data_IF_882083221469
#
_entry.id   IF_882083221469
#
_cell.length_a   1.000
_cell.length_b   1.000
_cell.length_c   1.000
_cell.angle_alpha   90.00
_cell.angle_beta   90.00
_cell.angle_gamma   90.00
#
_symmetry.space_group_name_H-M   'P 1'
#
loop_
_entity.id
_entity.type
_entity.pdbx_description
1 polymer ?
#
# COMPACT_ATOMS: atom_id res chain seq x y z
N UNK A 1 -6.54 -1.16 -16.30
CA UNK A 1 -7.75 -2.15 -15.89
C UNK A 1 -6.58 -3.30 -14.95
N UNK A 2 -7.06 -3.66 -13.45
CA UNK A 2 -6.22 -4.35 -12.81
C UNK A 2 -7.37 -5.20 -12.10
N UNK A 3 -6.68 -6.95 -11.38
CA UNK A 3 -7.78 -7.66 -10.85
C UNK A 3 -7.12 -7.09 -9.23
N UNK A 4 -8.52 -7.86 -8.97
CA UNK A 4 -8.32 -8.41 -7.21
C UNK A 4 -8.62 -10.01 -7.54
N UNK A 5 -7.84 -10.77 -7.25
CA UNK A 5 -7.49 -12.58 -7.38
C UNK A 5 -7.68 -12.90 -5.67
N UNK A 6 -8.82 -13.84 -5.76
CA UNK A 6 -9.07 -13.63 -4.68
C UNK A 6 -10.69 -13.43 -4.18
N UNK A 7 -11.91 -14.24 -3.58
CA UNK A 7 -12.80 -14.09 -3.34
C UNK A 7 -12.62 -12.75 -2.10
N UNK A 8 -12.23 -12.78 -1.14
CA UNK A 8 -11.56 -12.03 -0.11
C UNK A 8 -11.22 -10.61 -0.35
N UNK A 9 -10.06 -10.90 -1.46
CA UNK A 9 -9.83 -9.00 -2.44
C UNK A 9 -10.94 -8.46 -2.75
N UNK A 10 -12.00 -9.44 -3.82
CA UNK A 10 -12.60 -8.67 -4.19
C UNK A 10 -14.21 -8.48 -3.46
N UNK A 11 -14.38 -8.65 -2.41
CA UNK A 11 -15.15 -8.26 -0.86
C UNK A 11 -14.34 -6.85 -0.73
N UNK A 12 -13.54 -6.95 -0.36
CA UNK A 12 -12.90 -5.44 -0.28
C UNK A 12 -12.82 -4.34 -1.27
N UNK A 13 -12.21 -5.24 -2.39
CA UNK A 13 -12.81 -4.06 -3.56
C UNK A 13 -14.01 -3.64 -3.91
N UNK A 14 -15.01 -4.60 -3.81
CA UNK A 14 -16.63 -4.36 -3.69
C UNK A 14 -17.57 -3.04 -2.23
N UNK A 15 -16.69 -3.70 -1.65
CA UNK A 15 -16.91 -2.95 0.14
C UNK A 15 -16.17 -1.09 -0.20
N UNK A 16 -15.15 -0.84 -1.22
CA UNK A 16 -14.45 0.61 -0.58
C UNK A 16 -14.38 1.03 -1.86
N UNK A 17 -14.35 0.47 -3.02
CA UNK A 17 -13.94 1.31 -4.76
C UNK A 17 -15.25 0.48 -5.15
N UNK A 18 -16.47 0.52 -5.00
CA UNK A 18 -17.62 -0.53 -6.00
C UNK A 18 -17.44 0.15 -7.10
N UNK A 19 -17.52 1.39 -7.25
CA UNK A 19 -17.90 2.70 -8.60
C UNK A 19 -16.47 2.43 -9.74
N UNK A 20 -15.54 1.58 -9.18
CA UNK A 20 -14.22 1.34 -10.02
C UNK A 20 -14.62 -0.15 -10.52
N UNK A 21 -15.27 -0.79 -10.16
CA UNK A 21 -15.96 -2.50 -10.44
C UNK A 21 -16.33 -2.53 -11.76
N UNK A 22 -15.94 -3.42 -12.55
CA UNK A 22 -16.29 -3.68 -14.11
C UNK A 22 -17.09 -4.43 -13.67
N UNK A 23 -16.42 -5.85 -13.50
CA UNK A 23 -17.52 -7.23 -13.43
C UNK A 23 -16.65 -7.91 -12.55
N UNK A 24 -17.47 -9.18 -12.19
CA UNK A 24 -16.61 -9.82 -11.11
C UNK A 24 -16.73 -11.40 -11.93
N UNK A 25 -15.33 -12.00 -12.28
CA UNK A 25 -15.54 -13.64 -12.38
C UNK A 25 -15.50 -14.63 -11.50
N UNK A 26 -16.60 -15.20 -11.86
CA UNK A 26 -16.69 -16.75 -11.18
C UNK A 26 -16.06 -18.12 -11.54
N UNK A 27 -15.68 -18.84 -11.00
CA UNK A 27 -14.92 -20.39 -11.62
C UNK A 27 -15.83 -20.93 -11.50
N UNK A 28 -16.63 -21.91 -12.47
CA UNK A 28 -17.30 -22.99 -12.39
C UNK A 28 -17.43 -24.01 -11.59
N UNK A 29 -15.66 -24.01 -10.74
CA UNK A 29 -15.76 -25.09 -9.68
C UNK A 29 -15.84 -24.33 -8.34
N UNK A 30 -16.28 -22.81 -8.32
CA UNK A 30 -16.22 -21.96 -6.80
C UNK A 30 -17.48 -22.96 -6.26
N UNK A 31 -17.65 -23.44 -5.06
CA UNK A 31 -18.65 -23.67 -4.27
C UNK A 31 -19.91 -23.02 -4.23
N UNK A 32 -21.11 -23.59 -3.32
CA UNK A 32 -22.00 -22.91 -3.61
C UNK A 32 -21.93 -22.73 -2.23
N UNK A 33 -22.67 -21.63 -1.61
CA UNK A 33 -22.85 -21.42 -0.15
C UNK A 33 -22.75 -20.17 0.34
N UNK A 34 -22.35 -20.21 1.38
CA UNK A 34 -23.04 -18.40 2.02
C UNK A 34 -22.43 -16.81 1.87
N UNK A 35 -20.90 -17.58 1.18
CA UNK A 35 -19.80 -16.95 1.10
C UNK A 35 -20.01 -16.41 -0.55
N UNK A 36 -20.37 -17.19 -1.52
CA UNK A 36 -20.42 -16.93 -3.05
C UNK A 36 -21.92 -16.23 -2.74
N UNK A 37 -23.24 -16.88 -1.93
CA UNK A 37 -24.35 -15.98 -1.99
C UNK A 37 -24.20 -14.41 -1.67
N UNK A 38 -23.37 -13.90 -0.64
CA UNK A 38 -23.18 -13.10 -0.01
C UNK A 38 -22.42 -12.09 -1.34
N UNK A 39 -21.65 -12.86 -2.11
CA UNK A 39 -20.55 -12.43 -3.05
C UNK A 39 -22.05 -11.47 -4.36
N UNK A 40 -22.38 -12.39 -4.63
CA UNK A 40 -23.85 -13.10 -5.55
C UNK A 40 -24.64 -11.56 -5.45
N UNK A 41 -25.49 -11.24 -4.09
CA UNK A 41 -25.71 -10.36 -3.56
C UNK A 41 -25.44 -9.02 -3.66
N UNK A 42 -23.95 -9.05 -3.05
CA UNK A 42 -23.61 -7.46 -3.35
C UNK A 42 -23.04 -6.98 -4.56
N UNK A 43 -23.11 -7.76 -5.67
CA UNK A 43 -22.80 -7.76 -6.92
C UNK A 43 -24.40 -7.01 -7.72
N UNK A 44 -25.16 -7.94 -7.54
CA UNK A 44 -26.74 -7.53 -7.48
C UNK A 44 -27.11 -6.13 -6.91
N UNK A 45 -27.21 -5.54 -5.80
CA UNK A 45 -27.24 -4.54 -5.18
C UNK A 45 -26.30 -3.31 -5.45
N UNK A 46 -25.04 -3.73 -6.26
CA UNK A 46 -24.40 -2.42 -6.77
C UNK A 46 -24.39 -2.52 -8.32
N UNK A 47 -25.38 -3.53 -9.23
CA UNK A 47 -25.35 -3.57 -10.33
C UNK A 47 -24.11 -3.96 -10.87
N UNK A 48 -23.38 -5.14 -10.69
CA UNK A 48 -22.00 -5.43 -11.07
C UNK A 48 -22.30 -6.49 -11.86
N UNK A 49 -22.10 -6.79 -13.01
CA UNK A 49 -22.24 -8.19 -13.96
C UNK A 49 -21.04 -9.17 -13.32
N UNK A 50 -22.00 -10.44 -13.00
CA UNK A 50 -20.96 -11.29 -12.64
C UNK A 50 -21.01 -12.40 -14.09
N UNK A 51 -19.85 -12.85 -14.42
CA UNK A 51 -19.55 -13.65 -15.44
C UNK A 51 -19.23 -15.19 -15.02
N UNK A 52 -19.53 -15.80 -15.45
CA UNK A 52 -19.11 -17.40 -15.44
C UNK A 52 -18.13 -18.03 -16.40
N UNK A 53 -17.01 -18.10 -15.91
CA UNK A 53 -15.73 -18.35 -16.94
C UNK A 53 -14.40 -18.80 -16.33
N UNK A 54 -14.08 -20.31 -16.75
CA UNK A 54 -13.16 -20.30 -16.15
C UNK A 54 -11.36 -20.08 -17.00
N UNK A 55 -11.60 -19.50 -18.26
CA UNK A 55 -9.89 -19.23 -19.44
C UNK A 55 -9.65 -18.40 -18.30
N UNK A 56 -9.99 -17.26 -17.89
CA UNK A 56 -9.58 -16.27 -17.29
C UNK A 56 -8.89 -16.53 -15.82
N UNK A 57 -9.21 -17.48 -15.42
CA UNK A 57 -8.41 -17.96 -14.03
C UNK A 57 -6.74 -18.73 -14.62
N UNK A 58 -6.73 -19.17 -15.24
CA UNK A 58 -5.68 -19.52 -16.21
C UNK A 58 -4.75 -18.60 -16.53
N UNK A 59 -4.89 -17.73 -17.16
CA UNK A 59 -4.73 -16.49 -17.69
C UNK A 59 -3.91 -15.31 -16.47
N UNK A 60 -4.64 -15.11 -15.17
CA UNK A 60 -4.72 -14.03 -14.51
C UNK A 60 -4.10 -14.33 -13.01
N UNK A 61 -4.38 -16.10 -12.94
CA UNK A 61 -4.02 -16.47 -11.41
C UNK A 61 -2.86 -17.34 -11.66
N UNK A 62 -1.78 -17.34 -11.12
CA UNK A 62 -1.28 -18.31 -11.00
C UNK A 62 -1.61 -19.37 -9.48
N UNK A 63 -2.58 -19.25 -9.06
CA UNK A 63 -2.62 -20.00 -7.63
C UNK A 63 -3.67 -20.74 -8.18
N UNK A 64 -3.47 -22.06 -7.87
CA UNK A 64 -4.52 -23.65 -7.70
C UNK A 64 -6.05 -23.18 -7.15
N UNK A 65 -6.43 -22.40 -6.48
CA UNK A 65 -7.46 -21.85 -5.59
C UNK A 65 -8.13 -20.35 -5.44
N UNK A 66 -7.93 -20.33 -6.70
CA UNK A 66 -8.46 -19.02 -7.24
C UNK A 66 -9.84 -19.09 -8.07
N UNK A 67 -11.05 -18.99 -7.73
CA UNK A 67 -12.18 -19.07 -8.13
C UNK A 67 -13.13 -17.74 -7.81
N UNK A 68 -12.53 -16.83 -7.48
CA UNK A 68 -13.37 -15.62 -7.94
C UNK A 68 -12.15 -14.49 -8.49
N UNK A 69 -12.39 -13.76 -9.44
CA UNK A 69 -11.46 -12.50 -9.76
C UNK A 69 -12.46 -10.89 -10.02
N UNK A 70 -12.25 -10.26 -9.29
CA UNK A 70 -13.13 -8.57 -9.87
C UNK A 70 -12.36 -8.08 -10.59
N UNK A 71 -12.56 -7.45 -11.34
CA UNK A 71 -11.62 -5.84 -12.47
C UNK A 71 -12.21 -4.95 -12.29
N UNK A 72 -11.26 -4.18 -12.31
CA UNK A 72 -11.73 -2.79 -11.61
C UNK A 72 -11.09 -1.98 -12.41
N UNK A 73 -11.41 -0.74 -12.62
CA UNK A 73 -10.71 0.20 -13.28
C UNK A 73 -9.35 1.56 -11.97
N UNK A 74 -8.44 1.56 -12.64
CA UNK A 74 -7.37 2.07 -11.61
C UNK A 74 -7.90 3.84 -11.31
N UNK A 75 -7.53 3.86 -10.05
CA UNK A 75 -8.06 4.98 -9.63
C UNK A 75 -7.33 5.91 -9.03
N UNK A 76 -8.02 7.05 -8.91
CA UNK A 76 -6.63 8.32 -8.39
C UNK A 76 -6.86 8.70 -6.90
N UNK A 77 -6.24 9.02 -6.12
CA UNK A 77 -6.28 9.28 -4.86
C UNK A 77 -6.11 10.85 -4.95
N UNK A 78 -6.27 11.78 -3.79
CA UNK A 78 -5.78 12.70 -3.11
C UNK A 78 -5.08 12.54 -2.25
N UNK A 79 -3.82 13.50 -1.52
CA UNK A 79 -3.10 13.20 0.06
C UNK A 79 -3.89 14.31 0.78
N UNK A 80 -4.65 14.18 1.76
CA UNK A 80 -4.88 14.82 2.95
C UNK A 80 -3.62 16.24 3.29
N UNK A 81 -3.60 17.05 3.13
CA UNK A 81 -2.44 18.31 3.94
C UNK A 81 -2.52 18.00 5.24
N UNK A 82 -3.45 17.76 5.97
CA UNK A 82 -3.56 18.12 7.19
C UNK A 82 -2.83 16.85 7.75
N UNK A 83 -2.84 15.54 7.14
CA UNK A 83 -2.68 14.40 7.65
C UNK A 83 -1.24 13.31 7.49
N UNK A 84 -0.71 12.77 8.20
CA UNK A 84 0.95 12.38 8.05
C UNK A 84 1.10 11.44 7.48
N UNK A 85 1.91 11.49 6.44
CA UNK A 85 2.27 10.34 5.07
C UNK A 85 3.36 9.63 5.04
N UNK A 86 3.28 8.72 4.77
CA UNK A 86 4.19 7.64 3.87
C UNK A 86 4.96 8.19 2.98
N UNK A 87 6.19 8.18 2.72
CA UNK A 87 6.96 8.48 1.71
C UNK A 87 7.91 7.95 1.09
N UNK A 88 7.06 6.57 0.27
CA UNK A 88 8.08 5.86 -0.41
C UNK A 88 9.45 6.24 -1.85
N UNK A 89 10.35 6.61 -1.66
CA UNK A 89 11.20 6.77 -2.95
C UNK A 89 11.70 5.68 -3.78
N UNK A 90 11.51 5.99 -4.90
CA UNK A 90 12.13 4.66 -5.97
C UNK A 90 11.48 3.30 -5.09
N UNK A 91 10.09 2.49 -4.68
CA UNK A 91 10.16 1.35 -4.05
C UNK A 91 10.05 0.83 -5.55
N UNK A 92 10.84 -0.54 -5.33
CA UNK A 92 11.11 -1.23 -6.72
C UNK A 92 10.21 -2.79 -6.65
N UNK A 93 9.90 -3.39 -5.39
CA UNK A 93 9.22 -4.60 -5.11
C UNK A 93 7.75 -4.35 -4.65
N UNK A 94 6.98 -5.15 -5.36
CA UNK A 94 5.54 -5.23 -5.54
C UNK A 94 5.17 -5.95 -3.98
N UNK A 95 5.82 -7.12 -3.62
CA UNK A 95 5.72 -7.30 -2.36
C UNK A 95 5.86 -6.47 -1.21
N UNK A 96 6.64 -5.64 -1.19
CA UNK A 96 7.14 -4.85 -0.20
C UNK A 96 5.83 -3.83 0.31
N UNK A 97 5.89 -3.38 -1.56
CA UNK A 97 5.02 -1.75 -1.72
C UNK A 97 3.38 -2.66 -0.60
N UNK A 98 2.89 -3.50 -0.93
CA UNK A 98 1.45 -4.20 -0.94
C UNK A 98 1.97 -4.68 0.41
N UNK A 99 3.05 -4.59 1.46
CA UNK A 99 2.89 -5.24 2.69
C UNK A 99 2.94 -3.89 3.03
N UNK A 100 3.76 -2.63 2.95
CA UNK A 100 3.64 -1.63 3.67
C UNK A 100 2.23 -0.84 3.46
N UNK A 101 1.47 -0.89 2.44
CA UNK A 101 0.14 -0.41 2.70
C UNK A 101 -1.02 -1.31 3.74
N UNK A 102 -0.24 -2.43 3.58
CA UNK A 102 -1.29 -3.28 4.72
C UNK A 102 -0.94 -2.48 6.49
N UNK A 103 0.44 -2.82 6.36
CA UNK A 103 0.85 -1.83 7.81
C UNK A 103 0.54 -0.03 7.94
N UNK A 104 0.33 0.32 6.90
CA UNK A 104 -0.40 1.47 7.12
C UNK A 104 -1.59 1.99 7.00
N UNK A 105 -2.43 0.87 6.48
CA UNK A 105 -3.79 0.79 7.11
C UNK A 105 -3.90 0.69 8.21
N UNK A 106 -3.10 -0.32 9.15
CA UNK A 106 -3.36 -0.98 10.15
C UNK A 106 -3.02 0.16 11.31
N UNK A 107 -1.94 0.78 11.13
CA UNK A 107 -1.45 1.72 11.45
C UNK A 107 -2.22 2.96 11.63
N UNK A 108 -3.25 3.04 10.99
CA UNK A 108 -4.23 4.99 10.62
C UNK A 108 -3.20 5.68 10.16
N UNK A 109 -1.92 5.55 9.13
CA UNK A 109 -1.60 6.09 8.26
C UNK A 109 -1.63 5.96 6.92
N UNK A 110 -2.95 5.48 6.53
CA UNK A 110 -3.37 5.22 4.87
C UNK A 110 -3.10 6.18 4.32
N UNK A 111 -2.14 7.01 3.92
CA UNK A 111 -1.76 8.12 3.13
C UNK A 111 -0.45 8.23 2.57
N UNK A 112 -0.23 8.15 1.52
CA UNK A 112 1.26 7.65 1.20
C UNK A 112 1.59 8.21 -0.79
N UNK A 113 2.59 8.88 -0.53
CA UNK A 113 3.20 9.44 -1.67
C UNK A 113 4.66 8.50 -2.65
N UNK A 114 4.46 8.39 -3.03
CA UNK A 114 5.12 7.40 -4.13
C UNK A 114 5.71 8.09 -5.33
N UNK A 115 7.64 8.55 -4.62
CA UNK A 115 8.34 9.26 -5.84
C UNK A 115 8.96 7.61 -6.92
N UNK A 116 8.71 8.45 -8.01
CA UNK A 116 8.96 7.73 -9.20
C UNK A 116 10.81 7.37 -9.17
N UNK A 117 11.20 6.55 -10.03
CA UNK A 117 10.42 5.28 -10.32
C UNK A 117 9.92 4.27 -9.64
N UNK A 118 8.83 4.02 -10.02
CA UNK A 118 7.86 2.79 -8.59
C UNK A 118 7.31 1.49 -9.41
N UNK A 119 7.55 1.11 -8.50
CA UNK A 119 6.11 -0.28 -9.04
C UNK A 119 4.89 0.24 -9.35
N UNK A 120 3.90 0.07 -9.93
CA UNK A 120 2.69 -0.03 -9.90
C UNK A 120 2.11 -0.83 -8.67
N UNK A 121 1.47 0.57 -8.27
CA UNK A 121 0.38 0.14 -7.30
C UNK A 121 -1.10 -1.02 -7.60
N UNK A 122 -1.55 -1.09 -8.64
CA UNK A 122 -2.27 -1.75 -8.92
C UNK A 122 -1.69 -3.07 -9.98
N UNK A 123 -0.54 -3.72 -9.40
CA UNK A 123 -0.24 -4.91 -9.87
C UNK A 123 -0.77 -5.69 -9.54
N UNK A 124 -1.19 -6.67 -10.17
CA UNK A 124 -2.31 -7.50 -8.91
C UNK A 124 -1.08 -8.44 -7.83
N UNK A 125 0.21 -8.48 -7.60
CA UNK A 125 1.12 -8.99 -6.74
C UNK A 125 1.32 -7.62 -5.88
N UNK A 126 0.98 -6.53 -6.03
CA UNK A 126 0.93 -5.14 -5.12
C UNK A 126 -0.57 -5.97 -4.73
N UNK A 127 -1.73 -5.40 -5.06
CA UNK A 127 -2.85 -5.78 -4.80
C UNK A 127 -3.25 -7.02 -3.92
N UNK A 128 -2.59 -8.16 -3.63
CA UNK A 128 -2.70 -9.16 -3.41
C UNK A 128 -1.72 -9.27 -1.82
N UNK A 129 -0.45 -8.56 -1.75
CA UNK A 129 0.79 -8.38 -1.18
C UNK A 129 -0.37 -7.54 0.20
N UNK A 130 -0.77 -6.95 -0.24
CA UNK A 130 -1.96 -5.46 0.67
C UNK A 130 -2.78 -6.37 1.20
N UNK A 131 -3.41 -7.08 0.67
CA UNK A 131 -4.94 -7.88 1.41
C UNK A 131 -5.84 -7.20 1.14
N UNK A 132 -5.86 -6.72 0.13
CA UNK A 132 -6.74 -5.26 -0.16
C UNK A 132 -6.91 -3.98 0.61
N UNK A 133 -5.79 -3.54 1.35
CA UNK A 133 -5.66 -2.52 1.81
C UNK A 133 -5.56 -1.32 1.00
N UNK A 134 -5.24 -1.63 -0.41
CA UNK A 134 -4.80 -0.37 -1.37
C UNK A 134 -6.31 -0.07 -1.22
N UNK A 135 -7.14 -0.57 -1.29
CA UNK A 135 -9.04 -0.01 -1.46
C UNK A 135 -8.77 0.72 -0.39
N UNK A 136 -8.30 1.11 0.69
CA UNK A 136 -8.49 1.86 1.30
C UNK A 136 -7.35 2.98 2.17
N UNK A 137 -6.61 3.04 1.14
CA UNK A 137 -5.17 3.60 1.06
C UNK A 137 -5.27 4.66 -0.07
N UNK A 138 -4.83 6.07 -0.05
CA UNK A 138 -4.52 6.85 -0.35
C UNK A 138 -3.14 7.19 -1.15
N UNK A 139 -3.02 6.77 -2.21
CA UNK A 139 -1.51 7.63 -2.53
C UNK A 139 -1.72 7.57 -3.83
N UNK A 140 -0.59 9.04 -4.07
CA UNK A 140 -0.55 9.34 -5.11
C UNK A 140 1.02 9.46 -5.77
N UNK A 141 1.22 9.33 -6.74
CA UNK A 141 3.06 9.21 -7.51
C UNK A 141 3.21 10.75 -7.84
N UNK A 142 4.37 10.94 -7.74
CA UNK A 142 5.06 12.24 -8.35
C UNK A 142 6.29 11.81 -9.12
N UNK A 143 6.79 12.77 -9.90
CA UNK A 143 8.17 11.95 -10.69
C UNK A 143 9.47 12.80 -9.93
N UNK A 144 9.20 13.70 -8.91
CA UNK A 144 10.39 13.79 -8.03
C UNK A 144 10.06 13.98 -6.33
N UNK A 145 10.95 14.07 -6.07
CA UNK A 145 10.50 14.47 -4.18
C UNK A 145 10.25 15.90 -3.62
N UNK A 146 10.54 16.93 -4.62
CA UNK A 146 10.97 18.16 -4.83
C UNK A 146 9.06 18.54 -5.50
N UNK A 147 8.94 17.85 -6.11
CA UNK A 147 7.04 17.87 -6.84
C UNK A 147 6.13 17.59 -5.40
N UNK A 148 6.64 16.74 -4.29
CA UNK A 148 5.56 16.30 -3.62
C UNK A 148 5.91 17.34 -2.28
N UNK A 149 7.47 17.60 -2.35
CA UNK A 149 7.66 18.91 -1.70
C UNK A 149 7.23 20.22 -1.71
N UNK A 150 6.76 20.67 -2.92
CA UNK A 150 5.86 21.73 -3.35
C UNK A 150 4.60 21.68 -2.74
N UNK A 151 3.94 20.37 -2.99
CA UNK A 151 2.72 20.42 -2.35
C UNK A 151 2.22 20.10 -1.07
N UNK A 152 3.58 19.33 -0.23
CA UNK A 152 2.80 19.10 0.90
C UNK A 152 3.84 19.30 1.84
N UNK A 153 5.02 20.27 1.75
CA UNK A 153 6.19 20.36 2.52
C UNK A 153 6.07 20.98 3.99
N UNK A 154 4.98 21.63 4.30
CA UNK A 154 4.59 22.50 5.48
C UNK A 154 4.19 21.03 6.29
N UNK A 155 5.73 20.53 6.66
CA UNK A 155 5.24 18.93 7.86
C UNK A 155 6.67 18.89 8.51
N UNK A 156 6.50 18.25 9.41
CA UNK A 156 7.86 17.33 9.44
C UNK A 156 8.15 15.79 8.97
N UNK A 157 9.72 16.53 8.80
CA UNK A 157 10.44 14.94 7.64
C UNK A 157 11.10 14.13 8.38
N UNK A 158 10.85 13.10 8.48
CA UNK A 158 11.83 12.12 9.23
C UNK A 158 12.01 10.94 8.00
N UNK A 159 13.82 11.19 7.45
CA UNK A 159 14.12 10.50 6.67
C UNK A 159 14.76 8.71 7.21
N UNK A 160 14.36 8.22 6.87
CA UNK A 160 15.12 6.81 7.43
C UNK A 160 16.16 6.15 6.83
N UNK A 161 17.28 6.75 7.28
CA UNK A 161 19.36 6.29 7.13
C UNK A 161 19.49 5.93 8.01
N UNK A 162 20.80 5.22 7.07
CA UNK A 162 21.38 4.06 8.24
C UNK A 162 22.60 4.65 8.96
N UNK A 163 22.82 6.00 8.49
CA UNK A 163 23.80 6.61 8.91
C UNK A 163 23.15 7.48 9.98
N UNK A 164 21.89 8.20 10.10
CA UNK A 164 21.90 8.83 10.77
C UNK A 164 22.09 8.52 12.54
N UNK A 165 21.82 9.86 12.78
CA UNK A 165 22.50 9.90 14.78
C UNK A 165 21.41 9.87 14.81
N UNK A 166 19.76 10.34 14.90
CA UNK A 166 19.21 10.04 15.79
C UNK A 166 17.95 8.93 15.91
N UNK A 167 17.84 8.06 17.03
CA UNK A 167 17.18 6.72 17.20
C UNK A 167 15.62 7.26 16.86
N UNK A 168 15.10 6.31 16.43
CA UNK A 168 13.56 6.38 16.52
C UNK A 168 12.72 6.48 17.52
N UNK A 169 13.49 5.62 18.80
CA UNK A 169 12.83 5.70 20.37
C UNK A 169 12.73 7.48 20.58
N UNK A 170 13.64 8.22 20.08
CA UNK A 170 14.07 9.39 20.69
C UNK A 170 12.93 10.42 20.19
N UNK A 171 12.27 9.88 18.80
CA UNK A 171 11.54 10.93 18.35
C UNK A 171 10.52 11.07 18.27
N UNK A 172 9.39 12.27 18.76
CA UNK A 172 8.10 12.29 19.21
C UNK A 172 7.40 13.28 17.85
N UNK A 173 7.08 12.72 16.82
CA UNK A 173 6.59 13.31 16.02
C UNK A 173 5.43 14.28 16.59
N UNK A 174 5.55 15.71 16.15
CA UNK A 174 4.14 16.48 16.43
C UNK A 174 3.12 16.95 14.95
N UNK A 175 2.34 16.69 15.24
CA UNK A 175 0.92 17.37 14.32
C UNK A 175 1.11 16.46 13.14
N UNK A 176 1.38 17.27 12.06
CA UNK A 176 1.32 16.73 10.54
C UNK A 176 3.01 16.27 10.09
N UNK A 177 3.38 15.11 9.60
CA UNK A 177 4.83 14.54 9.23
C UNK A 177 4.78 13.70 8.09
N UNK A 178 5.95 13.54 7.45
CA UNK A 178 6.07 12.52 6.49
C UNK A 178 7.54 11.84 7.27
N UNK A 179 7.11 10.28 7.33
CA UNK A 179 7.85 9.03 7.01
C UNK A 179 8.47 8.75 5.87
N UNK A 180 9.91 8.57 5.55
CA UNK A 180 10.71 8.44 3.84
C UNK A 180 11.35 7.24 4.37
N UNK A 181 10.86 6.87 2.88
CA UNK A 181 11.90 5.74 3.19
C UNK A 181 12.45 5.22 1.79
N UNK A 182 13.74 4.47 1.59
CA UNK A 182 13.91 4.66 -0.15
C UNK A 182 13.93 3.06 -0.26
N UNK A 183 14.52 3.01 -1.44
CA UNK A 183 14.88 1.64 -2.12
C UNK A 183 15.28 0.78 -1.34
N UNK A 184 14.63 -0.80 -1.87
CA UNK A 184 14.78 -1.74 -0.87
C UNK A 184 16.70 -1.91 -0.92
N UNK A 185 17.29 -1.76 -2.09
CA UNK A 185 18.52 -1.90 -2.49
C UNK A 185 19.52 -0.95 -2.01
N UNK A 186 19.00 0.20 -2.56
CA UNK A 186 19.74 1.63 -2.71
C UNK A 186 19.91 2.44 -0.94
N UNK A 187 18.63 2.71 -0.36
CA UNK A 187 17.64 3.26 0.09
C UNK A 187 17.63 4.60 0.17
N UNK A 188 17.85 5.44 1.04
CA UNK A 188 17.60 7.12 0.55
C UNK A 188 19.04 7.51 0.06
N UNK A 189 18.64 8.42 -1.29
CA UNK A 189 19.83 9.36 -1.97
C UNK A 189 20.45 10.29 -0.72
N UNK A 190 22.22 10.13 -0.58
CA UNK A 190 22.95 10.85 0.75
C UNK A 190 22.15 12.53 0.89
N UNK A 191 21.43 13.04 0.11
CA UNK A 191 20.74 14.42 0.02
C UNK A 191 19.80 14.30 0.97
N UNK A 192 19.06 13.28 1.49
CA UNK A 192 18.31 13.22 2.47
C UNK A 192 18.56 13.24 3.71
N UNK A 193 20.11 13.06 4.01
CA UNK A 193 20.75 13.45 5.26
C UNK A 193 20.32 14.95 5.86
N UNK A 194 20.05 15.77 4.87
CA UNK A 194 20.09 17.21 4.70
C UNK A 194 18.42 17.58 4.85
N UNK A 195 17.55 17.02 4.70
CA UNK A 195 16.00 17.12 4.57
C UNK A 195 15.17 16.99 6.35
N UNK A 196 15.02 17.63 6.87
CA UNK A 196 14.29 17.28 7.94
C UNK A 196 15.46 16.74 9.19
N UNK A 197 14.69 15.59 9.32
CA UNK A 197 15.50 15.05 10.84
C UNK A 197 15.84 13.49 10.22
N UNK A 198 16.80 12.83 10.13
CA UNK A 198 16.83 12.28 9.97
C UNK A 198 16.86 10.88 10.86
N UNK A 199 16.57 9.66 10.05
CA UNK A 199 16.26 9.06 11.70
C UNK A 199 17.19 7.51 11.27
N UNK A 200 17.52 7.05 12.49
CA UNK A 200 17.47 5.54 12.66
C UNK A 200 17.01 4.74 13.37
N UNK A 201 16.49 3.10 12.44
CA UNK A 201 15.85 2.33 13.78
C UNK A 201 17.28 1.70 13.99
N UNK A 202 17.58 2.10 15.81
CA UNK A 202 18.96 0.65 16.26
C UNK A 202 18.43 -0.61 15.94
N UNK A 203 19.43 -1.60 15.63
CA UNK A 203 19.33 -3.09 15.23
C UNK A 203 21.13 -3.28 15.44
N UNK A 204 21.00 -4.74 15.35
CA UNK A 204 21.97 -5.22 15.34
C UNK A 204 23.02 -5.38 14.45
N UNK A 205 24.11 -5.04 15.16
CA UNK A 205 25.57 -4.90 13.26
C UNK A 205 25.91 -6.28 13.11
N UNK A 206 25.00 -7.48 13.23
CA UNK A 206 24.69 -8.48 12.57
C UNK A 206 24.13 -8.75 11.06
N UNK A 207 23.56 -7.29 10.92
CA UNK A 207 22.51 -7.44 9.79
C UNK A 207 22.94 -5.85 9.27
N UNK A 208 22.85 -5.83 7.99
CA UNK A 208 23.70 -4.42 7.13
C UNK A 208 22.22 -3.52 7.54
N UNK A 209 20.96 -4.18 7.37
CA UNK A 209 19.75 -3.24 7.25
C UNK A 209 18.37 -4.02 7.73
N UNK A 210 17.43 -3.57 8.03
CA UNK A 210 16.24 -4.00 8.17
C UNK A 210 15.48 -4.29 6.41
N UNK A 211 14.35 -5.33 6.39
CA UNK A 211 13.99 -5.21 5.46
C UNK A 211 13.25 -3.91 5.34
N UNK A 212 12.47 -3.26 4.44
CA UNK A 212 12.04 -2.15 3.84
C UNK A 212 10.26 -1.98 4.51
N UNK A 213 9.41 -2.89 4.38
CA UNK A 213 8.23 -3.24 5.22
C UNK A 213 8.35 -3.53 6.49
N UNK A 214 9.12 -4.19 6.89
CA UNK A 214 9.55 -4.46 8.65
C UNK A 214 10.32 -2.65 9.21
N UNK A 215 10.82 -1.93 8.70
CA UNK A 215 11.72 -1.22 8.56
C UNK A 215 10.07 0.35 8.89
N UNK A 216 9.51 0.34 7.61
CA UNK A 216 8.50 0.86 7.84
C UNK A 216 7.53 0.46 8.59
N UNK A 217 7.16 -0.45 9.18
CA UNK A 217 6.02 -0.95 10.01
C UNK A 217 6.55 -0.34 11.52
N UNK A 218 7.79 -0.76 11.77
CA UNK A 218 7.89 0.00 13.28
C UNK A 218 8.24 1.25 13.34
N UNK A 219 8.39 2.43 12.58
CA UNK A 219 8.65 3.03 12.13
C UNK A 219 6.88 3.96 12.64
N UNK A 220 5.74 3.01 11.72
CA UNK A 220 4.26 3.51 11.63
C UNK A 220 4.19 3.30 13.28
N UNK A 221 4.38 2.16 13.56
CA UNK A 221 3.94 1.39 15.04
C UNK A 221 4.64 2.69 15.98
N UNK A 222 5.93 3.08 16.44
CA UNK A 222 6.29 4.36 17.00
C UNK A 222 5.79 5.60 16.87
N UNK A 223 5.37 6.14 15.58
CA UNK A 223 4.64 6.80 15.54
C UNK A 223 3.12 6.93 16.05
N UNK A 224 2.63 6.34 15.89
CA UNK A 224 0.70 6.07 16.30
C UNK A 224 0.68 5.08 17.47
N UNK A 225 1.50 4.81 18.18
CA UNK A 225 1.59 3.68 19.15
C UNK A 225 0.56 4.33 20.77
N UNK A 226 0.66 6.07 20.55
CA UNK A 226 -0.35 6.53 21.32
C UNK A 226 -1.77 6.70 21.15
N UNK A 227 -1.91 6.45 20.10
CA UNK A 227 -3.75 6.29 19.49
C UNK A 227 -4.45 4.83 19.29
N UNK A 228 -3.58 4.13 19.87
CA UNK A 228 -4.16 2.64 20.29
C UNK A 228 -4.34 2.62 22.15
#
# INVERSE_FOLDING_TARGET
MSYSLGITLTFELLKFKTEYVNRVYVHSAMKQGDTLDKLLKLCKDSDIEVVYVDKIFNVLSQKENCYVIGEFRKFESKLDKESSHIVLVNPSNAGNMGTIMRSALGFGMNRMAIIRPAVDAFDPKVVRASMGAIFSTEFVYFDSFDEYMKEYGDRELYPFMLDAKMKLHDVSPRDKFSLIFGNEATGLPHEFSNIGQSVIIPHSARIDSLNLPIAASIAMYEATKADF
#
